data_IF_890501580538
#
_entry.id   IF_890501580538
#
_cell.length_a   1.000
_cell.length_b   1.000
_cell.length_c   1.000
_cell.angle_alpha   90.00
_cell.angle_beta   90.00
_cell.angle_gamma   90.00
#
_symmetry.space_group_name_H-M   'P 1'
#
loop_
_entity.id
_entity.type
_entity.pdbx_description
1 polymer ?
#
# COMPACT_ATOMS: atom_id res chain seq x y z
N UNK A 1 7.22 5.08 11.40
CA UNK A 1 6.67 3.57 11.54
C UNK A 1 8.05 2.87 11.18
N UNK A 2 8.90 2.45 11.67
CA UNK A 2 9.64 1.13 11.57
C UNK A 2 9.13 -0.20 10.89
N UNK A 3 9.14 -0.38 9.89
CA UNK A 3 8.91 -1.95 9.56
C UNK A 3 9.73 -2.78 9.12
N UNK A 4 10.25 -4.05 10.04
CA UNK A 4 10.72 -5.01 9.57
C UNK A 4 10.02 -6.12 9.38
N UNK A 5 10.35 -6.30 8.36
CA UNK A 5 9.94 -7.95 7.67
C UNK A 5 11.17 -9.17 7.34
N UNK A 6 11.04 -10.31 7.69
CA UNK A 6 11.25 -11.58 7.39
C UNK A 6 11.20 -12.56 6.76
N UNK A 7 11.80 -13.31 6.19
CA UNK A 7 11.62 -14.43 4.79
C UNK A 7 10.82 -14.42 3.82
N UNK A 8 10.81 -13.10 3.39
CA UNK A 8 10.46 -12.53 2.43
C UNK A 8 11.25 -13.18 0.88
N UNK A 9 11.23 -12.92 -0.51
CA UNK A 9 12.33 -13.47 -1.43
C UNK A 9 13.06 -12.04 -1.17
N UNK A 10 14.69 -12.89 -1.57
CA UNK A 10 15.70 -11.68 -1.35
C UNK A 10 15.86 -10.91 -2.35
N UNK A 11 16.80 -9.90 -2.10
CA UNK A 11 16.93 -8.38 -2.88
C UNK A 11 15.70 -8.23 -4.17
N UNK A 12 14.79 -8.45 -3.59
CA UNK A 12 13.35 -8.34 -4.11
C UNK A 12 12.61 -6.71 -3.72
N UNK A 13 11.92 -6.22 -4.22
CA UNK A 13 11.48 -5.01 -4.14
C UNK A 13 10.15 -4.66 -3.68
N UNK A 14 9.33 -4.54 -2.60
CA UNK A 14 8.09 -4.20 -2.57
C UNK A 14 8.01 -2.40 -2.17
N UNK A 15 6.76 -2.31 -1.85
CA UNK A 15 5.34 -0.85 -1.45
C UNK A 15 4.86 -1.17 -0.55
N UNK A 16 4.85 0.07 0.51
CA UNK A 16 4.36 0.34 1.98
C UNK A 16 3.12 1.10 1.39
N UNK A 17 1.95 0.13 1.75
CA UNK A 17 0.66 0.94 2.05
C UNK A 17 -0.29 0.96 3.08
N UNK A 18 -0.51 2.42 3.47
CA UNK A 18 -1.50 2.23 4.76
C UNK A 18 -3.02 2.36 3.74
N UNK A 19 -3.97 1.21 3.99
CA UNK A 19 -5.61 0.78 3.45
C UNK A 19 -6.26 0.88 4.49
N UNK A 20 -7.83 1.16 4.26
CA UNK A 20 -8.99 1.55 5.02
C UNK A 20 -9.29 -0.06 5.46
N UNK A 21 -9.37 -1.72 4.30
CA UNK A 21 -9.71 -2.68 4.86
C UNK A 21 -8.21 -3.63 4.13
N UNK A 22 -8.08 -4.40 5.08
CA UNK A 22 -6.69 -5.30 5.22
C UNK A 22 -6.57 -6.33 3.96
N UNK A 23 -7.95 -6.46 2.82
CA UNK A 23 -8.30 -7.56 2.18
C UNK A 23 -8.75 -6.84 1.04
N UNK A 24 -9.05 -6.95 -0.17
CA UNK A 24 -9.76 -6.52 -1.53
C UNK A 24 -11.38 -6.02 -0.93
N UNK A 25 -12.02 -5.15 -1.27
CA UNK A 25 -11.61 -4.17 -2.32
C UNK A 25 -10.39 -2.98 -1.53
N UNK A 26 -9.59 -3.12 -0.72
CA UNK A 26 -8.80 -2.48 0.14
C UNK A 26 -9.17 -0.83 0.72
N UNK A 27 -10.61 -0.47 -0.32
CA UNK A 27 -10.60 0.91 0.29
C UNK A 27 -9.85 2.15 -0.39
N UNK A 28 -9.90 2.93 0.25
CA UNK A 28 -8.70 4.34 0.50
C UNK A 28 -7.84 3.60 1.15
N UNK A 29 -6.47 3.63 0.05
CA UNK A 29 -4.77 3.31 -0.47
C UNK A 29 -4.11 4.20 0.07
N UNK A 30 -3.11 4.70 0.27
CA UNK A 30 -2.28 5.87 0.69
C UNK A 30 -0.40 5.10 0.79
N UNK A 31 0.12 5.35 -0.46
CA UNK A 31 1.48 5.11 -0.93
C UNK A 31 2.51 5.88 0.44
N UNK A 32 2.72 4.85 1.17
CA UNK A 32 4.35 5.39 2.16
C UNK A 32 5.53 5.10 1.23
N UNK A 33 5.75 4.73 0.37
CA UNK A 33 7.21 4.36 -0.02
C UNK A 33 7.28 2.70 -0.33
N UNK A 34 8.60 2.34 -1.11
CA UNK A 34 9.41 1.45 -0.94
C UNK A 34 10.37 1.18 -0.33
N UNK A 35 10.34 -0.35 -0.08
CA UNK A 35 11.59 -0.92 0.91
C UNK A 35 11.98 -2.18 0.18
N UNK A 36 13.35 -2.93 -0.28
CA UNK A 36 13.77 -3.90 -0.82
C UNK A 36 14.53 -4.88 0.47
N UNK A 37 13.92 -6.10 0.16
CA UNK A 37 14.87 -7.56 0.95
C UNK A 37 16.45 -7.14 0.77
N UNK A 38 16.78 -7.83 1.61
CA UNK A 38 18.81 -8.32 1.31
C UNK A 38 18.72 -9.35 1.12
N UNK A 39 19.90 -10.44 0.67
CA UNK A 39 20.28 -11.47 0.90
C UNK A 39 19.64 -12.60 1.72
N UNK A 40 19.69 -11.91 2.65
CA UNK A 40 18.88 -12.35 3.81
C UNK A 40 17.25 -13.30 3.56
N UNK A 41 16.39 -11.96 2.91
CA UNK A 41 14.80 -11.81 2.50
C UNK A 41 14.30 -11.09 3.92
N UNK A 42 15.22 -10.15 4.33
CA UNK A 42 14.94 -9.42 5.68
C UNK A 42 14.50 -7.70 4.58
N UNK A 43 13.68 -7.43 4.91
CA UNK A 43 13.55 -5.96 4.55
C UNK A 43 13.37 -5.21 5.74
N UNK A 44 13.84 -4.03 6.01
CA UNK A 44 13.83 -2.47 6.98
C UNK A 44 13.40 -1.18 6.28
N UNK A 45 12.33 -0.63 6.40
CA UNK A 45 11.53 0.68 6.20
C UNK A 45 11.61 1.58 7.18
N UNK A 46 11.72 2.94 6.59
CA UNK A 46 11.49 4.05 8.23
C UNK A 46 10.61 5.16 7.55
N UNK A 47 9.36 4.97 7.74
CA UNK A 47 8.40 6.05 7.18
C UNK A 47 7.77 6.50 8.20
N UNK A 48 8.23 8.25 7.88
CA UNK A 48 7.71 8.98 8.75
C UNK A 48 6.63 10.11 7.90
N UNK A 49 5.37 9.69 9.17
CA UNK A 49 4.12 10.26 8.93
C UNK A 49 3.06 9.85 10.01
N UNK A 50 1.56 10.39 9.98
CA UNK A 50 1.01 9.84 11.32
C UNK A 50 0.31 8.55 11.30
N UNK A 51 0.67 7.31 12.28
CA UNK A 51 0.33 6.17 11.65
C UNK A 51 -0.50 5.74 13.12
N UNK A 52 -1.29 6.36 13.89
CA UNK A 52 -2.31 5.89 14.44
C UNK A 52 -3.34 6.39 14.47
N UNK A 53 -4.20 5.98 15.55
CA UNK A 53 -6.10 6.67 15.43
C UNK A 53 -6.51 7.85 14.61
N UNK A 54 -5.33 8.78 14.73
CA UNK A 54 -5.77 10.11 13.86
C UNK A 54 -5.50 9.94 12.54
N UNK A 55 -5.06 8.52 11.98
CA UNK A 55 -4.65 8.32 9.92
C UNK A 55 -6.04 8.54 9.68
N UNK A 56 -6.46 9.52 8.65
CA UNK A 56 -7.52 9.11 7.56
C UNK A 56 -7.14 10.11 6.80
N UNK A 57 -7.81 9.90 5.39
CA UNK A 57 -8.17 11.09 4.44
C UNK A 57 -9.49 10.97 4.37
N UNK A 58 -9.67 12.87 4.09
CA UNK A 58 -10.34 13.87 3.83
C UNK A 58 -10.75 14.64 2.24
N UNK A 59 -11.76 14.74 2.37
CA UNK A 59 -12.11 15.31 0.85
C UNK A 59 -13.19 16.22 0.90
N UNK A 60 -12.97 17.43 1.37
CA UNK A 60 -14.69 18.18 1.43
C UNK A 60 -15.38 18.36 0.35
N UNK A 61 -14.26 18.28 -0.87
CA UNK A 61 -15.19 18.44 -2.28
C UNK A 61 -14.30 17.63 -2.96
N UNK A 62 -14.91 17.85 -4.22
CA UNK A 62 -13.67 17.66 -5.68
C UNK A 62 -12.96 18.49 -6.40
N UNK A 63 -12.19 17.93 -6.86
CA UNK A 63 -10.83 19.45 -7.41
C UNK A 63 -10.21 18.57 -8.38
N UNK A 64 -9.77 19.10 -9.75
CA UNK A 64 -8.61 18.54 -10.28
C UNK A 64 -7.98 17.91 -10.05
N UNK A 65 -6.69 17.04 -10.15
CA UNK A 65 -5.40 16.50 -10.19
C UNK A 65 -4.11 16.21 -11.09
N UNK A 66 -3.66 15.99 -10.08
CA UNK A 66 -2.51 15.62 -11.84
C UNK A 66 -2.46 14.45 -12.30
N UNK A 67 -2.09 14.10 -13.00
CA UNK A 67 -1.84 12.47 -14.15
C UNK A 67 -0.50 12.91 -14.88
N UNK A 68 0.28 12.48 -13.70
CA UNK A 68 1.58 12.02 -14.43
C UNK A 68 2.23 10.80 -14.96
N UNK A 69 0.85 10.06 -14.95
CA UNK A 69 0.50 8.50 -15.07
C UNK A 69 -0.74 8.15 -16.19
N UNK A 70 -0.16 8.49 -17.02
CA UNK A 70 -1.86 7.88 -18.50
C UNK A 70 -2.23 6.97 -18.94
N UNK A 71 -1.06 5.89 -18.63
CA UNK A 71 -1.27 4.72 -19.35
C UNK A 71 -1.97 3.52 -18.83
N UNK A 72 -3.01 2.62 -19.40
CA UNK A 72 -3.32 1.58 -18.65
C UNK A 72 -2.23 0.56 -18.30
N UNK A 73 -3.27 0.04 -17.28
CA UNK A 73 -4.41 -0.61 -16.93
C UNK A 73 -4.56 0.63 -15.52
N UNK A 74 -3.87 1.16 -15.54
CA UNK A 74 -4.50 1.80 -13.84
C UNK A 74 -3.59 3.52 -14.73
N UNK A 75 -4.38 4.49 -15.35
CA UNK A 75 -4.24 5.84 -15.81
C UNK A 75 -4.75 6.30 -13.99
N UNK A 76 -4.00 7.61 -13.93
CA UNK A 76 -4.31 8.56 -12.97
C UNK A 76 -5.70 9.36 -12.87
N UNK A 77 -5.93 9.32 -11.93
CA UNK A 77 -7.56 9.97 -12.08
C UNK A 77 -7.25 11.41 -11.91
N UNK A 78 -7.85 12.26 -12.52
CA UNK A 78 -7.66 13.76 -12.85
C UNK A 78 -8.83 14.44 -11.88
N UNK A 79 -9.60 14.28 -10.82
CA UNK A 79 -10.43 14.50 -9.99
C UNK A 79 -10.54 13.42 -9.08
N UNK A 80 -10.64 13.93 -7.94
CA UNK A 80 -10.92 13.45 -6.82
C UNK A 80 -12.22 13.09 -5.97
N UNK A 81 -12.66 12.26 -5.40
CA UNK A 81 -14.28 12.43 -5.45
C UNK A 81 -14.05 12.85 -3.46
N UNK A 82 -15.24 13.45 -3.15
CA UNK A 82 -15.69 14.28 -2.10
C UNK A 82 -15.80 12.98 -1.49
N UNK A 83 -15.55 13.24 0.11
CA UNK A 83 -15.73 12.29 0.96
C UNK A 83 -15.58 13.06 2.93
N UNK A 84 -16.33 12.25 3.40
CA UNK A 84 -16.28 12.75 5.16
C UNK A 84 -14.69 11.93 5.50
N UNK A 85 -14.01 12.16 6.70
CA UNK A 85 -13.10 11.39 6.73
C UNK A 85 -13.37 10.22 6.85
N UNK A 86 -12.26 9.15 6.42
CA UNK A 86 -12.17 8.04 6.14
C UNK A 86 -11.10 7.33 6.56
N UNK A 87 -10.98 6.66 8.03
CA UNK A 87 -9.85 5.84 8.59
C UNK A 87 -9.48 4.71 7.99
N UNK A 88 -7.88 4.91 7.82
CA UNK A 88 -7.38 4.15 7.27
C UNK A 88 -6.39 3.49 7.96
N UNK A 89 -6.70 2.44 9.10
CA UNK A 89 -5.75 1.70 9.75
C UNK A 89 -5.12 0.53 9.84
N UNK A 90 -5.24 -0.77 8.59
CA UNK A 90 -4.83 -1.58 7.95
C UNK A 90 -2.99 -0.69 7.03
N UNK A 91 -2.22 -1.34 7.14
CA UNK A 91 -0.82 -1.87 6.34
C UNK A 91 -1.47 -3.28 5.32
N UNK A 92 -0.71 -2.78 4.58
CA UNK A 92 -0.46 -3.60 3.45
C UNK A 92 0.91 -3.62 2.47
N UNK A 93 1.48 -4.88 1.97
CA UNK A 93 2.72 -5.09 1.36
C UNK A 93 2.72 -5.42 -0.03
N UNK A 94 2.79 -4.47 -1.30
CA UNK A 94 3.05 -5.62 -2.45
C UNK A 94 4.21 -5.23 -3.16
N UNK A 95 4.40 -6.42 -3.98
CA UNK A 95 5.49 -6.71 -4.88
C UNK A 95 5.58 -5.29 -5.37
N UNK A 96 6.93 -4.93 -6.01
CA UNK A 96 7.01 -3.90 -6.72
C UNK A 96 7.02 -3.98 -8.02
N UNK A 97 7.00 -4.87 -8.80
CA UNK A 97 6.41 -5.50 -9.74
C UNK A 97 5.33 -6.73 -10.16
N UNK A 98 5.03 -7.27 -11.19
CA UNK A 98 4.30 -8.50 -11.58
C UNK A 98 5.57 -9.42 -11.33
N UNK A 99 6.69 -9.40 -11.97
CA UNK A 99 7.58 -10.21 -12.46
C UNK A 99 8.28 -10.46 -11.44
N UNK A 100 8.19 -9.66 -9.99
CA UNK A 100 8.73 -10.18 -8.90
C UNK A 100 7.88 -11.24 -8.27
N UNK A 101 6.54 -10.66 -8.36
CA UNK A 101 5.46 -11.56 -7.88
C UNK A 101 5.66 -13.00 -8.04
N UNK A 102 5.54 -13.07 -9.50
CA UNK A 102 5.93 -14.14 -10.60
C UNK A 102 7.10 -15.43 -10.12
N UNK A 103 8.14 -14.79 -9.82
CA UNK A 103 9.41 -14.82 -9.18
C UNK A 103 9.29 -15.53 -7.81
N UNK A 104 8.43 -15.06 -6.98
CA UNK A 104 7.80 -15.69 -6.00
C UNK A 104 7.08 -16.93 -5.86
N UNK A 105 6.37 -17.29 -6.76
CA UNK A 105 5.48 -18.13 -6.81
C UNK A 105 4.24 -17.73 -7.01
N UNK A 106 3.37 -16.38 -6.90
CA UNK A 106 2.23 -16.09 -7.40
C UNK A 106 2.08 -15.35 -8.57
N UNK A 107 0.69 -15.09 -8.88
CA UNK A 107 0.24 -14.45 -10.08
C UNK A 107 1.25 -13.15 -10.77
N UNK A 108 1.36 -13.12 -12.03
CA UNK A 108 1.85 -11.96 -12.57
C UNK A 108 1.05 -10.96 -12.67
N UNK A 109 -0.05 -10.93 -11.77
CA UNK A 109 -1.52 -9.86 -12.12
C UNK A 109 -0.52 -8.43 -11.64
N UNK A 110 -0.78 -7.25 -12.48
CA UNK A 110 -0.42 -5.57 -12.17
C UNK A 110 -1.20 -5.14 -11.15
N UNK A 111 -1.24 -4.37 -10.45
CA UNK A 111 -2.09 -3.52 -9.56
C UNK A 111 -1.37 -2.12 -9.26
N UNK A 112 -2.15 -1.65 -8.97
CA UNK A 112 -1.67 0.19 -9.27
C UNK A 112 -1.16 0.52 -8.02
N UNK A 113 -0.60 -0.11 -6.71
CA UNK A 113 0.22 -0.05 -5.56
C UNK A 113 1.41 -0.32 -5.53
N UNK A 114 2.41 0.66 -6.23
CA UNK A 114 3.31 1.58 -6.21
C UNK A 114 3.49 2.86 -6.66
N UNK A 115 4.62 3.72 -6.72
CA UNK A 115 4.65 4.77 -7.19
C UNK A 115 4.74 5.28 -8.51
N UNK A 116 4.05 4.05 -9.57
CA UNK A 116 4.00 4.78 -11.28
C UNK A 116 3.14 3.20 -11.78
N UNK A 117 2.21 2.70 -10.86
CA UNK A 117 1.15 1.85 -10.84
C UNK A 117 1.37 0.80 -11.86
N UNK A 118 2.72 -0.15 -11.80
CA UNK A 118 3.13 -1.56 -12.28
C UNK A 118 3.51 -2.28 -11.37
N UNK A 119 2.74 -2.67 -9.70
CA UNK A 119 2.95 -3.24 -8.67
C UNK A 119 2.83 -4.39 -9.18
N UNK A 120 3.51 -5.64 -8.54
CA UNK A 120 2.49 -7.27 -8.38
C UNK A 120 1.38 -7.38 -7.39
N UNK A 121 1.04 -8.74 -6.57
CA UNK A 121 -0.18 -8.63 -6.42
C UNK A 121 0.50 -8.41 -4.71
N UNK A 122 -0.45 -8.51 -3.74
CA UNK A 122 -0.10 -8.08 -2.02
C UNK A 122 0.95 -8.99 -1.49
N UNK A 123 1.63 -9.02 -0.96
CA UNK A 123 2.37 -10.19 -0.29
C UNK A 123 2.19 -10.17 1.15
N UNK A 124 1.77 -8.65 2.14
CA UNK A 124 1.59 -8.95 3.31
C UNK A 124 0.72 -8.09 3.24
N UNK A 125 -0.45 -8.57 4.37
CA UNK A 125 -1.40 -7.39 5.23
C UNK A 125 -1.77 -7.67 6.63
N UNK A 126 -2.16 -7.09 7.39
CA UNK A 126 -2.60 -6.92 8.40
C UNK A 126 -4.04 -7.40 8.70
N UNK A 127 -4.30 -8.42 8.10
CA UNK A 127 -5.78 -9.44 7.72
C UNK A 127 -6.10 -10.32 9.03
N UNK A 128 -5.22 -10.32 9.80
CA UNK A 128 -5.40 -11.01 10.91
C UNK A 128 -6.06 -10.16 12.06
N UNK A 129 -6.40 -8.84 11.73
CA UNK A 129 -7.48 -7.31 12.52
C UNK A 129 -8.98 -7.78 11.68
N UNK A 130 -9.46 -7.54 11.71
CA UNK A 130 -11.11 -7.40 11.46
C UNK A 130 -11.26 -6.01 10.79
N UNK A 131 -11.80 -5.70 9.67
CA UNK A 131 -11.83 -4.72 8.79
C UNK A 131 -11.99 -3.39 9.74
N UNK A 132 -12.60 -3.08 10.77
CA UNK A 132 -12.50 -1.85 11.58
C UNK A 132 -11.30 -1.75 12.39
N UNK A 133 -10.17 -2.64 12.83
CA UNK A 133 -9.67 -2.65 13.64
C UNK A 133 -8.06 -3.04 13.60
N UNK A 134 -8.19 -2.66 12.58
CA UNK A 134 -6.46 -2.43 11.79
C UNK A 134 -5.47 -2.14 13.32
N UNK A 135 -4.65 -2.23 13.37
CA UNK A 135 -2.95 -2.29 14.02
C UNK A 135 -3.10 -0.76 14.44
N UNK A 136 -3.10 -0.02 13.28
CA UNK A 136 -3.13 1.71 13.66
C UNK A 136 -3.84 2.26 14.89
N UNK A 137 -4.97 1.82 14.84
CA UNK A 137 -6.30 1.88 15.87
C UNK A 137 -5.73 1.98 17.13
N UNK A 138 -4.72 1.15 17.28
CA UNK A 138 -4.22 0.91 18.91
C UNK A 138 -3.31 2.01 19.64
N UNK A 139 -2.61 2.93 18.21
CA UNK A 139 -1.60 3.39 18.84
C UNK A 139 -1.86 4.94 18.81
N UNK A 140 -1.54 5.68 19.97
CA UNK A 140 -1.98 7.14 20.02
C UNK A 140 -1.01 8.13 19.68
#
# INVERSE_FOLDING_TARGET
MHVEIRGLPTNTGFDLFVIQLPNAPFGVSWYQGDFTTDSSGTGVGDFVGRFSIETFIVAPGSGPAPTPHTKPPFPDANINPATAPVHTFHLGVWFDSPAAAAAAGCPNTETPFNGNHTAGVQALSTRNFGNLNGPLRRIQ
#
